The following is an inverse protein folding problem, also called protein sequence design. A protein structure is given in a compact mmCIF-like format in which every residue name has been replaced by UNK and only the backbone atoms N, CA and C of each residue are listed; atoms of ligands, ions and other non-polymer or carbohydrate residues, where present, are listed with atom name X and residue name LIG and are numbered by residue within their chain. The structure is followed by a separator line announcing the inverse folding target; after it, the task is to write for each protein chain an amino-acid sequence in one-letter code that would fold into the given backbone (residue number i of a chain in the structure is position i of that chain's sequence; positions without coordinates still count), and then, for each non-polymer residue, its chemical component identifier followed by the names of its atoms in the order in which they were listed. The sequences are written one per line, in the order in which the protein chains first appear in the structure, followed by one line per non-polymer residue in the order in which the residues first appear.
data_IF_101816431902
#
_entry.id   IF_101816431902
#
_cell.length_a   1.000
_cell.length_b   1.000
_cell.length_c   1.000
_cell.angle_alpha   90.00
_cell.angle_beta   90.00
_cell.angle_gamma   90.00
#
_symmetry.space_group_name_H-M   'P 1'
#
loop_
_entity.id
_entity.type
_entity.pdbx_description
1 polymer ?
#
# COMPACT_ATOMS: atom_id res chain seq x y z
N UNK A 1 -15.69 -1.53 -7.75
CA UNK A 1 -14.33 -1.48 -6.27
C UNK A 1 -14.64 -0.40 -5.28
N UNK A 2 -15.41 -0.35 -4.34
CA UNK A 2 -15.43 0.37 -3.34
C UNK A 2 -14.17 1.32 -2.93
N UNK A 3 -14.24 2.86 -2.90
CA UNK A 3 -13.05 3.17 -2.79
C UNK A 3 -12.04 3.01 -1.32
N UNK A 4 -11.15 2.27 -1.09
CA UNK A 4 -10.73 1.49 -0.15
C UNK A 4 -10.00 3.53 0.71
N UNK A 5 -10.30 4.04 1.92
CA UNK A 5 -9.61 4.92 2.16
C UNK A 5 -8.24 4.35 3.06
N UNK A 6 -6.84 4.73 2.44
CA UNK A 6 -5.73 4.17 2.78
C UNK A 6 -5.37 5.45 3.82
N UNK A 7 -5.51 6.42 3.41
CA UNK A 7 -5.19 7.42 4.26
C UNK A 7 -5.90 8.89 4.18
N UNK A 8 -6.09 9.48 5.50
CA UNK A 8 -6.86 10.66 4.92
C UNK A 8 -5.98 11.94 4.49
N UNK A 9 -6.75 12.80 3.73
CA UNK A 9 -6.64 14.18 3.02
C UNK A 9 -5.24 14.88 3.97
N UNK A 10 -5.92 15.28 4.96
CA UNK A 10 -4.71 16.12 6.38
C UNK A 10 -3.45 15.42 6.05
N UNK A 11 -3.03 13.93 6.44
CA UNK A 11 -1.99 12.96 6.42
C UNK A 11 -1.58 12.85 5.16
N UNK A 12 -1.77 12.92 4.23
CA UNK A 12 -1.28 12.78 2.39
C UNK A 12 -1.05 13.59 2.62
N UNK A 13 -1.58 15.18 2.62
CA UNK A 13 -1.01 16.76 2.36
C UNK A 13 0.20 16.86 3.12
N UNK A 14 0.26 16.61 4.64
CA UNK A 14 1.70 16.58 5.37
C UNK A 14 2.68 15.42 4.29
N UNK A 15 2.77 14.85 4.59
CA UNK A 15 3.91 13.95 3.37
C UNK A 15 4.00 14.18 1.84
N UNK A 16 2.95 14.92 1.48
CA UNK A 16 3.76 15.91 0.27
C UNK A 16 4.62 17.09 0.47
N UNK A 17 3.87 17.77 1.44
CA UNK A 17 4.77 18.63 2.12
C UNK A 17 6.06 18.30 2.54
N UNK A 18 5.95 17.57 3.04
CA UNK A 18 7.45 16.59 4.00
C UNK A 18 8.68 16.38 2.49
N UNK A 19 7.64 15.63 1.72
CA UNK A 19 8.70 14.92 0.43
C UNK A 19 9.00 16.52 -0.74
N UNK A 20 8.44 17.27 -1.05
CA UNK A 20 8.48 18.41 -1.71
C UNK A 20 9.65 19.34 -0.91
N UNK A 21 9.66 19.38 0.33
CA UNK A 21 10.42 19.93 1.25
C UNK A 21 12.05 19.22 0.96
N UNK A 22 11.96 17.73 0.83
CA UNK A 22 12.79 17.19 0.99
C UNK A 22 13.85 16.88 -0.69
N UNK A 23 13.28 16.47 -1.71
CA UNK A 23 13.50 16.36 -3.17
C UNK A 23 12.01 16.43 -4.25
N UNK A 24 11.57 17.07 -4.83
CA UNK A 24 10.80 16.80 -5.42
C UNK A 24 11.33 15.93 -7.01
N UNK A 25 12.27 15.80 -7.04
CA UNK A 25 12.54 14.97 -8.03
C UNK A 25 12.96 13.21 -7.97
N UNK A 26 13.38 12.76 -6.70
CA UNK A 26 13.93 12.05 -6.28
C UNK A 26 13.78 11.44 -4.83
N UNK A 27 13.94 10.06 -4.69
CA UNK A 27 13.56 9.61 -3.18
C UNK A 27 13.89 10.23 -2.07
N UNK A 28 15.11 10.66 -2.08
CA UNK A 28 15.53 11.65 -0.44
C UNK A 28 15.86 10.64 -0.18
N UNK A 29 15.85 10.62 1.10
CA UNK A 29 15.72 10.07 2.61
C UNK A 29 14.85 9.22 2.81
N UNK A 30 13.79 9.12 2.24
CA UNK A 30 12.54 8.53 2.12
C UNK A 30 12.28 7.80 1.04
N UNK A 31 12.55 6.44 0.77
CA UNK A 31 11.64 5.34 -0.52
C UNK A 31 10.43 5.58 -0.26
N UNK A 32 10.25 4.93 1.24
CA UNK A 32 8.48 4.85 1.27
C UNK A 32 7.76 6.12 1.05
N UNK A 33 7.93 7.08 1.44
CA UNK A 33 7.43 8.33 1.44
C UNK A 33 7.57 8.99 -0.30
N UNK A 34 8.31 8.72 -1.02
CA UNK A 34 8.39 8.97 -2.58
C UNK A 34 7.15 7.78 -3.30
N UNK A 35 7.34 6.84 -2.73
CA UNK A 35 6.67 5.87 -3.26
C UNK A 35 4.88 6.06 -2.88
N UNK A 36 4.56 5.81 -1.67
CA UNK A 36 3.44 6.49 -1.49
C UNK A 36 2.14 7.90 -2.57
N UNK A 37 3.38 9.14 -2.31
CA UNK A 37 3.55 10.35 -2.76
C UNK A 37 2.88 9.65 -4.00
N UNK A 38 3.85 8.96 -4.94
CA UNK A 38 3.80 9.12 -6.64
C UNK A 38 2.52 8.15 -6.76
N UNK A 39 2.98 6.84 -5.88
CA UNK A 39 0.94 5.98 -6.32
C UNK A 39 -0.17 7.09 -5.98
N UNK A 40 -0.32 7.71 -4.76
CA UNK A 40 -1.50 8.38 -4.23
C UNK A 40 -1.57 9.59 -5.56
N UNK A 41 -0.67 9.92 -5.95
CA UNK A 41 -0.84 11.18 -7.26
C UNK A 41 -1.61 10.56 -8.62
N UNK A 42 -0.83 8.81 -8.46
CA UNK A 42 -1.21 8.08 -9.68
C UNK A 42 -2.56 7.70 -10.04
N UNK A 43 -3.18 7.23 -8.47
CA UNK A 43 -4.43 6.76 -8.66
C UNK A 43 -5.50 8.49 -8.43
N UNK A 44 -5.22 9.53 -8.00
CA UNK A 44 -6.07 10.69 -8.08
C UNK A 44 -5.69 11.18 -9.39
N UNK A 45 -4.74 11.06 -10.10
CA UNK A 45 -4.97 11.45 -11.64
C UNK A 45 -5.55 10.80 -12.39
N UNK A 46 -5.86 9.40 -12.25
CA UNK A 46 -6.88 8.12 -12.85
C UNK A 46 -8.17 8.40 -12.52
N UNK A 47 -8.44 8.84 -11.13
CA UNK A 47 -9.84 8.80 -11.01
C UNK A 47 -10.27 10.13 -11.65
N UNK A 48 -9.32 11.11 -12.19
CA UNK A 48 -10.09 12.10 -12.52
C UNK A 48 -9.88 12.09 -13.98
N UNK A 49 -9.55 10.95 -14.53
CA UNK A 49 -10.13 10.62 -16.40
C UNK A 49 -11.12 11.07 -16.75
N UNK A 50 -11.47 11.42 -17.47
CA UNK A 50 -13.00 11.95 -18.26
C UNK A 50 -13.12 10.23 -18.90
N UNK A 51 -14.16 9.75 -19.05
CA UNK A 51 -14.64 8.88 -19.85
C UNK A 51 -14.40 9.03 -20.95
N UNK A 52 -13.38 8.38 -22.09
CA UNK A 52 -12.89 7.98 -23.20
C UNK A 52 -11.47 9.54 -23.57
N UNK A 53 -11.01 9.88 -22.66
CA UNK A 53 -9.86 10.85 -22.77
C UNK A 53 -8.78 9.75 -21.85
N UNK A 54 -8.60 8.20 -21.89
CA UNK A 54 -8.05 7.36 -20.97
C UNK A 54 -6.66 7.44 -22.41
N UNK A 55 -6.73 7.11 -23.49
CA UNK A 55 -5.56 7.25 -24.85
C UNK A 55 -5.00 8.30 -24.31
N UNK A 56 -5.32 9.22 -24.41
CA UNK A 56 -4.70 10.33 -24.30
C UNK A 56 -3.94 10.62 -22.85
N UNK A 57 -5.00 10.74 -21.47
CA UNK A 57 -4.40 11.09 -20.30
C UNK A 57 -3.04 10.08 -19.72
N UNK A 58 -3.70 8.43 -19.86
CA UNK A 58 -3.15 7.73 -19.17
C UNK A 58 -1.73 7.50 -18.75
N UNK A 59 -1.03 8.44 -19.28
CA UNK A 59 0.70 8.81 -19.81
C UNK A 59 1.04 9.19 -18.69
N UNK A 60 0.10 10.19 -17.97
CA UNK A 60 0.42 10.85 -16.31
C UNK A 60 0.27 10.16 -15.31
N UNK A 61 -0.67 9.26 -15.11
CA UNK A 61 -0.87 8.42 -13.87
C UNK A 61 0.21 7.55 -13.91
N UNK A 62 0.00 6.79 -15.02
CA UNK A 62 1.61 5.47 -15.74
C UNK A 62 2.91 6.13 -14.77
N UNK A 63 3.34 7.69 -15.15
CA UNK A 63 4.60 8.70 -14.87
C UNK A 63 4.87 7.79 -13.55
N UNK A 64 3.52 8.82 -12.94
CA UNK A 64 4.05 8.52 -11.57
C UNK A 64 3.98 7.01 -10.40
N UNK A 65 2.86 6.02 -11.30
CA UNK A 65 2.99 4.50 -10.87
C UNK A 65 4.33 4.06 -11.22
N UNK A 66 5.46 4.18 -12.16
CA UNK A 66 6.83 4.19 -12.79
C UNK A 66 7.62 4.43 -11.87
N UNK A 67 7.35 5.72 -11.23
CA UNK A 67 8.04 6.34 -10.23
C UNK A 67 8.20 5.80 -8.77
N UNK A 68 6.89 5.21 -8.28
CA UNK A 68 6.86 4.40 -7.02
C UNK A 68 7.47 3.40 -7.30
N UNK A 69 6.75 1.95 -8.19
CA UNK A 69 7.56 1.31 -8.44
C UNK A 69 9.20 1.03 -8.69
N UNK A 70 9.74 2.18 -8.86
CA UNK A 70 11.19 2.08 -9.21
C UNK A 70 11.54 1.87 -7.71
N UNK A 71 11.38 2.03 -6.26
CA UNK A 71 11.78 1.70 -5.61
C UNK A 71 11.31 0.41 -4.89
N UNK A 72 10.63 -0.17 -5.45
CA UNK A 72 10.61 -1.71 -4.63
C UNK A 72 11.58 -2.04 -4.12
N UNK A 73 12.63 -2.30 -4.29
CA UNK A 73 13.69 -3.21 -4.29
C UNK A 73 14.25 -2.88 -2.77
N UNK A 74 14.10 -1.24 -2.95
CA UNK A 74 14.49 -0.92 -1.14
C UNK A 74 13.13 -0.53 -0.65
N UNK A 75 12.23 -1.08 -0.81
CA UNK A 75 10.74 -1.01 0.28
C UNK A 75 10.84 -2.50 0.69
N UNK A 76 10.98 -3.42 0.21
CA UNK A 76 10.94 -4.93 0.17
C UNK A 76 12.35 -5.26 1.43
N UNK A 77 13.65 -4.92 1.35
CA UNK A 77 14.87 -5.18 2.07
C UNK A 77 14.99 -4.77 3.29
N UNK A 78 14.22 -2.60 3.08
CA UNK A 78 14.35 -2.29 4.58
C UNK A 78 13.35 -2.89 5.61
N UNK A 79 13.61 -2.89 6.81
CA UNK A 79 12.50 -2.65 8.37
C UNK A 79 11.24 -2.40 7.65
N UNK A 80 10.06 -3.28 7.57
CA UNK A 80 8.97 -3.50 7.43
C UNK A 80 8.63 -2.22 8.24
N UNK A 81 7.63 -0.88 7.64
CA UNK A 81 6.80 -0.07 8.42
C UNK A 81 5.74 0.51 7.46
N UNK A 82 5.01 0.72 8.06
CA UNK A 82 3.51 1.18 8.26
C UNK A 82 3.47 2.46 6.59
N UNK A 83 4.58 3.41 6.73
CA UNK A 83 4.12 3.60 5.22
C UNK A 83 4.58 3.15 3.69
N UNK A 84 5.92 1.76 4.05
CA UNK A 84 6.05 0.98 3.19
C UNK A 84 5.29 0.22 2.91
N UNK A 85 4.71 -0.47 3.69
CA UNK A 85 3.12 -0.91 3.84
C UNK A 85 2.01 -0.45 2.67
N UNK A 86 1.35 0.89 3.60
CA UNK A 86 0.36 1.84 2.78
C UNK A 86 1.28 1.80 1.16
N UNK A 87 2.55 2.32 0.55
CA UNK A 87 2.78 2.40 -0.52
C UNK A 87 2.49 1.36 -1.61
N UNK A 88 3.15 -0.08 -0.65
CA UNK A 88 2.83 -1.67 -1.66
C UNK A 88 1.04 -1.48 -1.79
N UNK A 89 0.28 -1.16 -0.68
CA UNK A 89 -1.09 -0.93 -1.15
C UNK A 89 -1.88 -0.22 -2.10
N UNK A 90 -1.33 1.10 -2.23
CA UNK A 90 -1.91 1.93 -3.21
C UNK A 90 -1.28 1.51 -4.62
N UNK A 91 -0.04 1.04 -4.63
CA UNK A 91 0.74 0.56 -6.09
C UNK A 91 -0.46 -0.57 -6.52
N UNK A 92 -0.77 -1.92 -5.39
CA UNK A 92 -1.72 -2.86 -5.84
C UNK A 92 -2.89 -2.25 -6.39
N UNK A 93 -3.64 -1.23 -5.90
CA UNK A 93 -5.00 -0.55 -6.42
C UNK A 93 -4.66 -0.23 -7.84
N UNK A 94 -3.50 0.39 -7.90
CA UNK A 94 -2.91 0.89 -9.37
C UNK A 94 -3.08 -0.25 -10.20
N UNK A 95 -2.44 -1.01 -9.92
CA UNK A 95 -2.22 -2.50 -11.04
C UNK A 95 -3.16 -3.06 -10.92
N UNK A 96 -4.23 -3.44 -10.39
CA UNK A 96 -5.77 -3.82 -10.11
C UNK A 96 -6.73 -3.38 -11.14
N UNK A 97 -6.80 -1.39 -11.37
CA UNK A 97 -7.14 -0.72 -11.71
C UNK A 97 -6.87 -0.40 -13.23
N UNK A 98 -5.83 -0.67 -13.71
CA UNK A 98 -5.38 -1.09 -14.75
C UNK A 98 -5.58 -2.26 -15.09
N UNK A 99 -5.98 -3.76 -14.62
CA UNK A 99 -6.03 -5.04 -15.00
C UNK A 99 -4.38 -5.61 -15.13
N UNK A 100 -3.62 -4.93 -14.75
CA UNK A 100 -1.74 -5.69 -14.41
C UNK A 100 -2.18 -6.62 -13.04
N UNK A 101 -3.01 -7.78 -13.17
CA UNK A 101 -3.01 -8.64 -12.15
C UNK A 101 -1.66 -9.22 -12.10
N UNK A 102 -0.96 -9.14 -12.48
CA UNK A 102 0.78 -9.93 -12.14
C UNK A 102 0.70 -8.91 -10.97
N UNK A 103 1.34 -7.57 -11.34
CA UNK A 103 1.91 -6.54 -9.83
C UNK A 103 0.76 -6.76 -9.11
N UNK A 104 -0.39 -6.68 -9.48
CA UNK A 104 -1.42 -6.82 -8.36
C UNK A 104 -0.94 -8.01 -7.35
N UNK A 105 -0.83 -8.94 -7.80
CA UNK A 105 -0.85 -10.08 -6.79
C UNK A 105 0.57 -9.48 -5.86
N UNK A 106 1.92 -9.60 -6.72
CA UNK A 106 3.07 -9.42 -6.29
C UNK A 106 2.96 -8.43 -4.96
N UNK A 107 2.65 -7.06 -5.28
CA UNK A 107 2.42 -6.03 -4.46
C UNK A 107 1.35 -6.56 -3.14
N UNK A 108 0.19 -6.74 -3.46
CA UNK A 108 -0.95 -7.52 -1.99
C UNK A 108 -0.42 -8.52 -1.27
N UNK A 109 0.92 -9.50 -1.80
CA UNK A 109 1.11 -10.50 -1.03
C UNK A 109 2.17 -10.03 -0.55
N UNK A 110 3.29 -9.09 -1.00
CA UNK A 110 4.15 -8.63 -0.26
C UNK A 110 4.05 -7.54 0.78
N UNK A 111 2.81 -6.72 0.92
CA UNK A 111 2.41 -5.58 1.37
C UNK A 111 1.91 -6.23 3.16
N UNK A 112 0.97 -7.87 2.63
CA UNK A 112 0.16 -8.48 3.84
C UNK A 112 1.57 -8.88 3.89
N UNK A 113 2.77 -9.41 3.85
CA UNK A 113 4.09 -9.94 4.09
C UNK A 113 4.64 -9.17 4.93
N UNK A 114 4.65 -8.08 4.53
CA UNK A 114 5.36 -6.59 5.80
C UNK A 114 4.92 -6.62 7.16
N UNK A 115 3.28 -6.28 6.80
CA UNK A 115 2.17 -6.27 7.88
C UNK A 115 2.44 -7.25 8.61
N UNK A 116 2.69 -8.71 8.31
CA UNK A 116 2.76 -9.40 9.47
C UNK A 116 4.13 -9.16 10.65
N UNK A 117 5.04 -8.94 9.58
CA UNK A 117 6.30 -8.92 10.34
C UNK A 117 6.50 -7.09 11.16
N UNK A 118 5.53 -6.42 10.38
CA UNK A 118 5.46 -5.49 11.59
C UNK A 118 4.41 -5.76 12.56
N UNK A 119 3.64 -6.36 12.45
CA UNK A 119 2.90 -6.95 13.99
C UNK A 119 3.47 -7.74 14.67
N UNK A 120 3.76 -8.36 14.56
CA UNK A 120 4.85 -9.35 15.19
C UNK A 120 6.29 -8.97 15.72
N UNK A 121 6.73 -7.55 15.19
CA UNK A 121 7.73 -6.81 15.86
C UNK A 121 7.29 -5.77 16.74
N UNK A 122 5.93 -5.39 16.82
CA UNK A 122 5.38 -4.56 17.97
C UNK A 122 4.35 -5.68 18.82
N UNK A 123 4.38 -6.39 18.78
CA UNK A 123 4.16 -7.71 19.96
C UNK A 123 5.13 -7.44 20.76
N UNK A 124 6.53 -7.37 20.57
CA UNK A 124 7.59 -7.42 21.87
C UNK A 124 7.95 -5.74 22.71
N UNK A 125 6.96 -4.81 21.99
CA UNK A 125 6.99 -3.51 23.10
C UNK A 125 6.33 -3.15 24.09
N UNK A 126 7.05 -2.59 25.32
CA UNK A 126 6.20 -2.63 26.59
C UNK A 126 4.85 -1.49 26.41
N UNK A 127 4.44 -1.43 27.80
CA UNK A 127 2.85 -0.63 27.05
C UNK A 127 2.99 0.59 27.46
N UNK A 128 4.44 1.47 28.06
CA UNK A 128 4.32 2.69 28.29
C UNK A 128 4.13 3.36 27.49
N UNK A 129 4.24 3.26 25.97
CA UNK A 129 4.05 3.75 24.49
C UNK A 129 2.84 3.74 24.09
N UNK A 130 1.41 3.15 24.78
CA UNK A 130 0.46 2.39 24.12
C UNK A 130 -0.99 3.84 23.82
N UNK A 131 -0.25 5.06 24.62
CA UNK A 131 -1.78 6.03 24.60
C UNK A 131 -1.44 7.33 23.56
N UNK A 132 0.03 7.42 23.01
CA UNK A 132 0.19 8.34 22.25
C UNK A 132 -0.46 8.25 20.85
N UNK A 133 -0.70 6.69 20.26
CA UNK A 133 -0.42 6.23 19.46
C UNK A 133 -1.44 5.39 18.47
N UNK A 134 -2.97 6.26 18.94
CA UNK A 134 -4.02 6.38 18.52
C UNK A 134 -4.49 6.62 17.01
N UNK A 135 -3.15 7.35 16.64
CA UNK A 135 -3.46 7.61 14.93
C UNK A 135 -2.98 6.88 14.29
N UNK A 136 -1.45 6.34 14.52
CA UNK A 136 -0.91 5.36 13.38
C UNK A 136 -1.97 3.74 14.00
N UNK A 137 -2.53 3.45 15.03
CA UNK A 137 -3.40 2.18 15.09
C UNK A 137 -4.44 2.32 14.37
N UNK A 138 -5.19 3.58 13.92
CA UNK A 138 -6.16 3.67 12.95
C UNK A 138 -5.87 3.58 11.86
N UNK A 139 -4.92 3.88 11.01
CA UNK A 139 -3.74 3.79 9.80
C UNK A 139 -3.18 1.92 9.46
N UNK A 140 -2.87 1.52 10.62
CA UNK A 140 -2.35 0.75 10.98
C UNK A 140 -3.84 -0.63 10.33
N UNK A 141 -4.49 -0.85 11.40
CA UNK A 141 -5.71 -1.18 11.34
C UNK A 141 -6.60 -1.33 9.59
N UNK A 142 -6.35 -0.18 9.23
CA UNK A 142 -6.90 0.52 7.85
C UNK A 142 -5.76 -0.68 6.59
N UNK A 143 -4.92 -0.44 7.17
CA UNK A 143 -3.81 -1.28 5.84
C UNK A 143 -4.13 -2.58 6.15
N UNK A 144 -4.43 -3.04 7.87
CA UNK A 144 -4.69 -4.80 7.55
C UNK A 144 -6.11 -4.87 6.76
N UNK A 145 -7.13 -3.93 7.11
CA UNK A 145 -8.29 -4.18 6.26
C UNK A 145 -8.20 -4.25 4.42
N UNK A 146 -7.54 -3.26 3.98
CA UNK A 146 -7.04 -3.54 2.93
C UNK A 146 -6.28 -4.23 2.60
N UNK A 147 -5.36 -5.05 3.02
CA UNK A 147 -4.56 -5.90 2.84
C UNK A 147 -5.09 -7.74 2.74
N UNK A 148 -6.37 -7.83 3.37
CA UNK A 148 -6.84 -8.80 3.69
C UNK A 148 -8.36 -9.00 2.52
N UNK A 149 -8.51 -7.53 2.01
CA UNK A 149 -9.65 -7.46 1.27
C UNK A 149 -8.36 -8.20 0.06
N UNK A 150 -7.84 -7.58 -0.65
CA UNK A 150 -6.85 -7.73 -1.76
C UNK A 150 -6.27 -9.65 -1.93
N UNK A 151 -6.15 -9.95 -0.50
CA UNK A 151 -5.50 -11.84 -0.39
C UNK A 151 -7.09 -11.86 -0.75
N UNK A 152 -8.33 -11.57 -0.15
CA UNK A 152 -9.49 -12.40 -0.42
C UNK A 152 -9.70 -12.09 -2.02
N UNK A 153 -9.70 -10.70 -2.25
CA UNK A 153 -10.02 -10.86 -4.26
C UNK A 153 -8.20 -11.60 -5.14
N UNK A 154 -7.65 -11.67 -4.91
CA UNK A 154 -6.47 -12.44 -5.60
C UNK A 154 -6.57 -14.12 -5.28
N UNK A 155 -7.61 -14.81 -4.00
CA UNK A 155 -8.06 -16.30 -3.86
C UNK A 155 -9.15 -16.54 -5.12
N UNK A 156 -10.04 -15.22 -4.80
CA UNK A 156 -11.55 -16.03 -5.61
C UNK A 156 -11.16 -15.12 -7.02
N UNK A 157 -10.18 -14.05 -7.33
CA UNK A 157 -10.25 -14.13 -8.89
C UNK A 157 -8.85 -14.84 -9.87
N UNK A 158 -8.15 -14.96 -8.40
CA UNK A 158 -6.71 -15.75 -9.79
C UNK A 158 -6.14 -17.14 -9.03
N UNK A 159 -7.28 -17.40 -7.90
CA UNK A 159 -7.20 -18.98 -7.04
C UNK A 159 -5.62 -19.05 -6.23
N UNK A 160 -4.98 -17.50 -5.81
CA UNK A 160 -4.39 -17.58 -5.18
C UNK A 160 -4.51 -17.88 -3.41
N UNK A 161 -3.34 -18.75 -2.77
CA UNK A 161 -3.97 -19.14 -1.27
C UNK A 161 -3.95 -17.77 -0.33
N UNK A 162 -4.89 -17.24 0.43
CA UNK A 162 -4.31 -16.49 1.59
C UNK A 162 -3.37 -16.45 2.47
N UNK A 163 -2.55 -15.18 2.81
CA UNK A 163 -1.41 -15.84 4.08
C UNK A 163 -2.07 -15.18 5.39
N UNK A 164 -2.86 -14.04 5.78
CA UNK A 164 -3.43 -13.70 6.29
C UNK A 164 -4.47 -14.47 7.24
N UNK A 165 -5.05 -15.33 6.37
CA UNK A 165 -5.99 -16.28 6.86
C UNK A 165 -6.10 -17.98 6.85
N UNK A 166 -4.38 -18.38 6.65
CA UNK A 166 -3.60 -19.36 6.74
C UNK A 166 -3.97 -20.44 7.90
N UNK A 167 -4.30 -19.40 8.94
CA UNK A 167 -4.47 -20.30 10.44
C UNK A 167 -5.74 -20.63 10.85
N UNK A 168 -6.48 -20.58 10.10
CA UNK A 168 -8.04 -21.13 10.40
C UNK A 168 -8.33 -22.14 10.21
N UNK A 169 -7.25 -23.02 9.15
CA UNK A 169 -7.68 -24.36 8.42
C UNK A 169 -7.33 -25.57 9.15
N UNK A 170 -6.22 -25.48 9.95
CA UNK A 170 -5.51 -26.58 10.97
C UNK A 170 -7.10 -27.42 11.72
N UNK A 171 -8.14 -26.26 12.40
CA UNK A 171 -8.35 -26.98 13.25
C UNK A 171 -9.59 -27.99 13.10
N UNK A 172 -9.87 -28.29 12.40
CA UNK A 172 -11.54 -29.12 11.51
C UNK A 172 -11.46 -30.40 11.09
N UNK A 173 -10.04 -31.28 11.66
CA UNK A 173 -10.28 -32.68 11.35
C UNK A 173 -9.00 -33.11 12.71
N UNK A 174 -10.42 -33.30 13.86
CA UNK A 174 -10.30 -34.36 14.99
C UNK A 174 -11.37 -34.91 15.34
#
# INVERSE_FOLDING_TARGET
MGGYQLLDQPSFVTLLEEHYAASPVDPADSPARWALVNAVIGLMLRAKIAPGAETELSRYPRAFYRNATAVIPELILQDPSLLSIQALLAMAMFAEATSDTRSFVMLATTASRQLELLLAANQGRVPAQQVLDMAERGQLERAYEIASAFETLAAQRYGIRSLLNSDEIEGSAL
#
